data_IF_668772582214
#
_entry.id   IF_668772582214
#
_cell.length_a   1.000
_cell.length_b   1.000
_cell.length_c   1.000
_cell.angle_alpha   90.00
_cell.angle_beta   90.00
_cell.angle_gamma   90.00
#
_symmetry.space_group_name_H-M   'P 1'
#
loop_
_entity.id
_entity.type
_entity.pdbx_description
1 polymer ?
#
# COMPACT_ATOMS: atom_id res chain seq x y z
N UNK A 1 -39.54 38.08 48.48
CA UNK A 1 -38.64 36.80 47.34
C UNK A 1 -39.17 37.04 46.08
N UNK A 2 -37.97 37.55 45.00
CA UNK A 2 -38.10 37.57 43.64
C UNK A 2 -37.97 36.49 43.12
N UNK A 3 -38.75 35.58 42.35
CA UNK A 3 -37.85 34.55 41.33
C UNK A 3 -37.61 34.85 39.82
N UNK A 4 -36.44 34.92 39.97
CA UNK A 4 -35.41 35.29 38.78
C UNK A 4 -35.79 33.86 37.93
N UNK A 5 -36.46 34.01 36.72
CA UNK A 5 -36.81 32.85 35.71
C UNK A 5 -35.73 32.95 34.74
N UNK A 6 -34.15 32.75 34.45
CA UNK A 6 -33.46 32.75 33.46
C UNK A 6 -34.36 32.10 32.13
N UNK A 7 -34.38 33.47 31.21
CA UNK A 7 -34.85 32.88 29.74
C UNK A 7 -33.39 31.98 29.36
N UNK A 8 -33.68 30.71 28.95
CA UNK A 8 -32.37 30.00 28.14
C UNK A 8 -33.06 30.58 26.80
N UNK A 9 -32.08 31.53 26.00
CA UNK A 9 -31.86 31.68 24.64
C UNK A 9 -31.42 30.53 23.88
N UNK A 10 -32.81 29.60 23.17
CA UNK A 10 -32.00 28.95 22.46
C UNK A 10 -31.95 29.65 21.37
N UNK A 11 -30.54 29.77 20.97
CA UNK A 11 -29.84 30.48 19.78
C UNK A 11 -28.97 28.79 18.85
N UNK A 12 -29.71 28.69 18.45
CA UNK A 12 -29.96 27.95 16.83
C UNK A 12 -28.40 26.78 16.80
N UNK A 13 -29.04 25.60 16.81
CA UNK A 13 -28.23 24.26 16.90
C UNK A 13 -28.15 23.85 15.14
N UNK A 14 -28.27 24.99 14.23
CA UNK A 14 -27.19 24.56 12.98
C UNK A 14 -26.12 24.73 12.73
N UNK A 15 -25.39 25.98 13.36
CA UNK A 15 -23.98 26.58 13.53
C UNK A 15 -23.60 25.38 13.45
N UNK A 16 -23.40 24.34 14.86
CA UNK A 16 -22.80 23.53 15.57
C UNK A 16 -23.24 21.92 14.52
N UNK A 17 -24.00 22.08 13.91
CA UNK A 17 -24.20 20.81 13.21
C UNK A 17 -23.47 21.15 11.46
N UNK A 18 -23.78 22.35 10.86
CA UNK A 18 -22.69 22.60 9.96
C UNK A 18 -21.35 22.59 10.06
N UNK A 19 -20.82 22.88 11.61
CA UNK A 19 -19.08 22.68 11.74
C UNK A 19 -19.01 21.20 11.98
N UNK A 20 -19.80 20.33 12.44
CA UNK A 20 -19.39 19.18 12.79
C UNK A 20 -19.54 18.26 11.14
N UNK A 21 -20.64 18.39 10.51
CA UNK A 21 -20.76 18.13 8.97
C UNK A 21 -19.33 18.37 8.12
N UNK A 22 -18.73 19.43 8.29
CA UNK A 22 -17.52 20.16 7.60
C UNK A 22 -16.32 19.38 8.44
N UNK A 23 -16.48 18.95 9.47
CA UNK A 23 -15.14 18.26 10.13
C UNK A 23 -15.41 16.74 9.66
N UNK A 24 -16.84 16.25 9.89
CA UNK A 24 -16.42 14.79 8.91
C UNK A 24 -16.08 14.57 7.45
N UNK A 25 -16.23 15.64 6.50
CA UNK A 25 -16.27 15.57 5.16
C UNK A 25 -14.27 16.15 5.21
N UNK A 26 -13.73 16.47 6.20
CA UNK A 26 -12.18 16.83 5.92
C UNK A 26 -11.58 15.29 6.60
N UNK A 27 -12.44 14.76 7.39
CA UNK A 27 -11.72 12.99 8.04
C UNK A 27 -11.93 12.56 6.34
N UNK A 28 -12.99 12.64 5.59
CA UNK A 28 -12.92 11.24 4.48
C UNK A 28 -11.58 11.41 3.53
N UNK A 29 -10.55 12.38 3.56
CA UNK A 29 -9.55 12.34 2.26
C UNK A 29 -8.31 11.72 2.63
N UNK A 30 -8.10 10.72 4.24
CA UNK A 30 -6.85 10.19 4.24
C UNK A 30 -7.18 8.49 3.67
N UNK A 31 -8.16 8.16 3.06
CA UNK A 31 -7.47 6.57 2.42
C UNK A 31 -7.27 6.59 1.15
N UNK A 32 -6.04 6.17 1.09
CA UNK A 32 -5.04 5.73 -0.38
C UNK A 32 -6.33 5.29 -1.04
N UNK A 33 -6.46 5.95 -1.82
CA UNK A 33 -7.48 5.84 -2.93
C UNK A 33 -6.66 4.94 -3.91
N UNK A 34 -6.85 4.01 -4.37
CA UNK A 34 -6.56 2.59 -5.73
C UNK A 34 -7.50 2.91 -6.80
N UNK A 35 -6.62 3.25 -7.92
CA UNK A 35 -7.20 3.23 -9.21
C UNK A 35 -8.90 2.23 -9.22
N UNK A 36 -9.35 3.59 -10.33
CA UNK A 36 -10.89 2.68 -10.21
C UNK A 36 -10.21 1.80 -11.83
N UNK A 37 -11.04 0.43 -11.74
CA UNK A 37 -10.93 -0.70 -12.48
C UNK A 37 -11.59 -0.89 -13.71
N UNK A 38 -13.11 0.10 -14.02
CA UNK A 38 -13.62 0.05 -14.41
C UNK A 38 -14.78 -0.86 -14.21
N UNK A 39 -16.00 -0.75 -15.13
CA UNK A 39 -16.98 -1.55 -14.89
C UNK A 39 -16.54 -3.20 -15.55
N UNK A 40 -15.57 -2.94 -16.38
CA UNK A 40 -15.04 -4.76 -16.85
C UNK A 40 -13.72 -5.11 -16.48
N UNK A 41 -13.35 -4.83 -15.58
CA UNK A 41 -11.80 -5.07 -15.69
C UNK A 41 -11.31 -6.18 -15.71
N UNK A 42 -9.56 -5.82 -16.37
CA UNK A 42 -8.93 -6.95 -16.37
C UNK A 42 -8.31 -7.54 -15.27
N UNK A 43 -7.58 -8.77 -15.05
CA UNK A 43 -7.20 -9.27 -13.72
C UNK A 43 -5.72 -9.38 -14.17
N UNK A 44 -4.61 -9.45 -13.42
CA UNK A 44 -3.08 -9.30 -13.33
C UNK A 44 -2.89 -10.72 -12.00
N UNK A 45 -2.61 -11.63 -11.57
CA UNK A 45 -2.35 -12.32 -10.86
C UNK A 45 -1.05 -12.43 -10.64
N UNK A 46 -0.53 -11.88 -9.52
CA UNK A 46 0.97 -12.13 -9.25
C UNK A 46 1.14 -13.12 -8.68
N UNK A 47 2.39 -13.78 -8.59
CA UNK A 47 3.12 -14.99 -7.80
C UNK A 47 4.18 -13.89 -7.40
N UNK A 48 4.52 -14.65 -6.19
CA UNK A 48 6.07 -13.67 -5.73
C UNK A 48 6.21 -15.17 -4.64
N UNK A 49 7.83 -14.87 -4.88
CA UNK A 49 8.64 -16.16 -3.81
C UNK A 49 10.06 -14.92 -4.00
N UNK A 50 10.02 -14.36 -2.72
CA UNK A 50 11.23 -13.60 -2.56
C UNK A 50 12.15 -14.30 -1.31
N UNK A 51 13.36 -14.20 -1.16
CA UNK A 51 14.05 -14.43 -0.30
C UNK A 51 15.03 -13.23 0.16
N UNK A 52 15.13 -12.68 1.16
CA UNK A 52 16.15 -11.62 1.76
C UNK A 52 17.55 -11.66 1.13
N UNK A 53 17.91 -11.36 0.47
CA UNK A 53 19.91 -11.00 0.56
C UNK A 53 20.41 -10.70 1.83
N UNK A 54 20.73 -11.39 2.84
CA UNK A 54 21.28 -10.57 4.23
C UNK A 54 22.92 -10.80 3.59
N UNK A 55 23.46 -10.88 2.87
CA UNK A 55 24.91 -10.47 2.53
C UNK A 55 24.97 -8.60 2.49
N UNK A 56 23.88 -7.94 2.11
CA UNK A 56 23.44 -6.41 2.08
C UNK A 56 23.89 -6.05 3.63
N UNK A 57 23.81 -6.68 4.88
CA UNK A 57 23.85 -6.39 6.19
C UNK A 57 25.60 -6.18 6.49
N UNK A 58 25.05 -4.42 7.13
CA UNK A 58 26.50 -4.16 7.67
C UNK A 58 27.25 -5.43 8.54
N UNK A 59 28.81 -5.97 8.03
CA UNK A 59 29.33 -6.91 9.24
C UNK A 59 29.96 -6.27 10.28
N UNK A 60 30.03 -5.40 10.78
CA UNK A 60 30.22 -5.32 12.04
C UNK A 60 29.20 -4.38 12.98
N UNK A 61 27.73 -3.94 11.74
CA UNK A 61 26.97 -3.50 12.51
C UNK A 61 25.91 -4.17 13.34
N UNK A 62 25.57 -4.46 14.42
CA UNK A 62 25.02 -4.70 15.08
C UNK A 62 23.92 -6.03 15.19
N UNK A 63 22.89 -6.17 15.59
CA UNK A 63 21.97 -7.00 15.98
C UNK A 63 20.91 -7.07 14.84
N UNK A 64 21.13 -7.60 13.70
CA UNK A 64 19.64 -7.22 13.05
C UNK A 64 18.08 -8.48 13.67
N UNK A 65 17.20 -7.81 12.99
CA UNK A 65 15.77 -8.37 13.04
C UNK A 65 15.95 -10.19 12.30
N UNK A 66 15.65 -11.15 12.86
CA UNK A 66 15.37 -12.09 12.03
C UNK A 66 14.13 -12.15 10.89
N UNK A 67 13.36 -11.69 11.47
CA UNK A 67 11.65 -10.86 10.31
C UNK A 67 12.34 -9.96 9.12
N UNK A 68 12.27 -10.21 8.27
CA UNK A 68 11.89 -8.85 7.08
C UNK A 68 10.68 -8.63 6.87
N UNK A 69 10.56 -7.16 7.01
CA UNK A 69 9.49 -6.47 6.66
C UNK A 69 9.32 -6.18 5.44
N UNK A 70 8.04 -7.09 4.50
CA UNK A 70 7.66 -6.43 3.31
C UNK A 70 6.71 -5.71 2.92
N UNK A 71 7.21 -4.96 1.92
CA UNK A 71 6.30 -3.93 0.90
C UNK A 71 6.08 -4.38 -0.27
N UNK A 72 4.94 -4.83 -0.98
CA UNK A 72 4.83 -5.01 -2.76
C UNK A 72 4.06 -4.01 -3.02
N UNK A 73 3.32 -4.29 -4.06
CA UNK A 73 2.64 -3.82 -4.87
C UNK A 73 2.38 -3.50 -6.10
N UNK A 74 1.44 -3.97 -6.78
CA UNK A 74 1.21 -3.48 -8.63
C UNK A 74 0.73 -2.24 -8.74
N UNK A 75 1.44 -1.33 -9.37
CA UNK A 75 0.99 -0.44 -10.29
C UNK A 75 1.02 0.12 -11.46
N UNK A 76 -0.16 1.04 -11.50
CA UNK A 76 -0.10 1.69 -12.90
C UNK A 76 0.54 2.71 -12.92
N UNK A 77 1.36 3.10 -14.03
CA UNK A 77 2.37 3.95 -14.09
C UNK A 77 1.45 5.12 -14.90
N UNK A 78 1.33 5.73 -14.84
CA UNK A 78 0.67 7.28 -15.31
C UNK A 78 1.85 8.26 -16.38
N UNK A 79 1.19 8.64 -17.38
CA UNK A 79 1.65 9.28 -18.34
C UNK A 79 2.81 10.54 -17.61
N UNK A 80 2.50 11.10 -16.54
CA UNK A 80 3.65 12.15 -15.81
C UNK A 80 4.33 10.74 -15.07
N UNK A 81 4.60 9.53 -14.89
CA UNK A 81 5.08 8.87 -14.73
C UNK A 81 5.08 8.92 -12.96
N UNK A 82 3.82 9.00 -12.50
CA UNK A 82 3.30 9.15 -11.37
C UNK A 82 2.66 7.37 -11.16
N UNK A 83 3.14 6.65 -9.93
CA UNK A 83 2.59 5.36 -9.88
C UNK A 83 1.12 5.37 -8.65
N UNK A 84 0.44 4.96 -9.62
CA UNK A 84 -0.81 4.65 -9.07
C UNK A 84 -0.96 3.40 -8.60
N UNK A 85 -1.56 3.45 -7.20
CA UNK A 85 -1.99 1.67 -6.56
C UNK A 85 -2.90 1.10 -6.92
N UNK A 86 -2.80 -0.48 -7.25
CA UNK A 86 -3.95 -1.10 -7.90
C UNK A 86 -4.39 -1.92 -6.90
N UNK A 87 -5.32 -2.06 -6.40
CA UNK A 87 -6.07 -2.66 -5.04
C UNK A 87 -6.09 -4.19 -5.50
N UNK A 88 -5.25 -5.26 -4.43
CA UNK A 88 -5.69 -6.42 -4.64
C UNK A 88 -7.59 -6.78 -4.70
N UNK A 89 -7.65 -8.02 -5.08
CA UNK A 89 -9.30 -8.28 -5.35
C UNK A 89 -9.60 -9.03 -4.05
N UNK A 90 -8.44 -9.45 -2.95
CA UNK A 90 -8.16 -9.88 -2.04
C UNK A 90 -8.35 -8.98 -1.02
N UNK A 91 -8.49 -7.50 -1.36
CA UNK A 91 -8.31 -6.74 -0.06
C UNK A 91 -7.28 -6.74 0.85
N UNK A 92 -5.74 -7.95 0.39
CA UNK A 92 -4.82 -8.27 1.34
C UNK A 92 -4.01 -7.25 1.70
N UNK A 93 -3.49 -7.36 2.51
CA UNK A 93 -2.04 -6.58 3.21
C UNK A 93 -0.80 -6.73 1.94
N UNK A 94 -0.77 -5.53 1.40
CA UNK A 94 0.67 -5.57 0.86
C UNK A 94 2.12 -4.86 1.62
N UNK A 95 1.38 -4.03 2.68
CA UNK A 95 2.72 -3.56 3.36
C UNK A 95 2.99 -3.68 4.61
N UNK A 96 3.87 -3.76 5.46
CA UNK A 96 4.64 -4.13 6.32
C UNK A 96 4.47 -5.76 6.83
N UNK A 97 4.47 -6.51 5.87
CA UNK A 97 4.15 -7.96 5.90
C UNK A 97 5.78 -8.85 6.30
N UNK A 98 5.90 -8.85 8.21
CA UNK A 98 6.74 -9.78 8.96
C UNK A 98 6.93 -11.26 8.25
N UNK A 99 7.91 -11.14 7.69
CA UNK A 99 8.13 -12.66 6.72
C UNK A 99 9.58 -12.81 6.68
N UNK A 100 9.79 -14.02 7.09
CA UNK A 100 11.70 -14.38 6.46
C UNK A 100 11.81 -14.42 4.74
N UNK A 101 10.51 -15.04 4.11
CA UNK A 101 10.52 -15.04 2.69
C UNK A 101 9.12 -14.86 2.62
N UNK A 102 8.88 -13.49 1.44
CA UNK A 102 7.80 -13.40 0.97
C UNK A 102 7.18 -13.97 -0.10
N UNK A 103 5.90 -14.91 0.03
CA UNK A 103 5.34 -15.94 -0.92
C UNK A 103 4.22 -15.16 -0.85
N UNK A 104 3.28 -14.71 -2.25
CA UNK A 104 2.08 -14.46 -2.53
C UNK A 104 1.62 -14.97 -3.89
N UNK A 105 0.13 -14.93 -3.81
CA UNK A 105 -1.02 -15.53 -5.13
C UNK A 105 -1.50 -14.23 -5.20
N UNK A 106 -1.88 -13.44 -5.41
CA UNK A 106 -2.10 -12.16 -5.64
C UNK A 106 -3.08 -11.70 -6.93
N UNK A 107 -4.43 -11.73 -7.10
CA UNK A 107 -4.87 -10.88 -8.50
C UNK A 107 -4.97 -9.47 -8.10
N UNK A 108 -4.65 -8.40 -9.16
CA UNK A 108 -4.74 -7.30 -9.20
C UNK A 108 -6.01 -7.21 -10.20
N UNK A 109 -6.77 -6.46 -10.17
CA UNK A 109 -8.11 -5.64 -10.84
C UNK A 109 -7.25 -4.40 -10.95
N UNK A 110 -7.39 -4.12 -12.70
CA UNK A 110 -6.47 -3.70 -13.58
C UNK A 110 -7.67 -2.81 -14.58
N UNK A 111 -7.35 -1.89 -15.23
CA UNK A 111 -7.98 -1.21 -16.19
C UNK A 111 -7.64 -2.05 -17.43
N UNK A 112 -9.20 -2.39 -18.40
CA UNK A 112 -8.41 -2.98 -19.62
C UNK A 112 -7.97 -1.80 -20.58
N UNK A 113 -7.61 -2.42 -21.74
CA UNK A 113 -6.47 -2.14 -22.86
C UNK A 113 -4.92 -2.06 -22.58
N UNK A 114 -4.31 -1.20 -23.56
CA UNK A 114 -2.86 -0.91 -23.37
C UNK A 114 -2.47 -0.48 -21.69
N UNK A 115 -1.62 -1.08 -20.64
CA UNK A 115 -1.41 -0.20 -19.53
C UNK A 115 0.50 -0.74 -19.46
N UNK A 116 0.81 0.34 -18.69
CA UNK A 116 2.24 -0.04 -18.13
C UNK A 116 2.01 0.09 -17.00
N UNK A 117 2.45 -0.85 -16.47
CA UNK A 117 2.58 -1.41 -15.31
C UNK A 117 3.78 -1.69 -14.44
N UNK A 118 3.89 -1.54 -13.57
CA UNK A 118 5.23 -1.41 -12.45
C UNK A 118 4.94 -2.69 -11.14
N UNK A 119 5.65 -3.66 -11.06
CA UNK A 119 5.49 -4.49 -9.77
C UNK A 119 6.87 -3.86 -9.12
N UNK A 120 6.70 -3.26 -8.19
CA UNK A 120 7.47 -2.93 -6.67
C UNK A 120 7.46 -4.10 -5.65
N UNK A 121 8.55 -4.63 -4.94
CA UNK A 121 8.59 -5.52 -3.78
C UNK A 121 10.14 -5.28 -3.41
N UNK A 122 9.51 -4.20 -1.87
CA UNK A 122 10.51 -3.89 -1.14
C UNK A 122 10.66 -4.78 0.19
N UNK A 123 11.59 -5.31 0.55
CA UNK A 123 12.18 -6.17 2.17
C UNK A 123 13.36 -5.32 2.94
N UNK A 124 12.90 -5.12 4.22
CA UNK A 124 14.03 -4.34 5.05
C UNK A 124 13.97 -4.79 6.26
N UNK A 125 14.76 -4.63 6.96
CA UNK A 125 14.90 -4.96 8.17
C UNK A 125 15.79 -4.12 9.34
N UNK A 126 15.44 -4.19 10.69
CA UNK A 126 16.01 -3.12 11.55
C UNK A 126 17.37 -4.00 11.83
N UNK A 127 18.38 -2.94 11.94
CA UNK A 127 19.88 -3.43 12.65
C UNK A 127 19.65 -2.29 13.63
N UNK A 128 19.87 -2.68 14.63
CA UNK A 128 20.04 -2.53 16.16
C UNK A 128 21.92 -2.13 16.12
N UNK A 129 22.04 -0.79 15.79
CA UNK A 129 23.05 -0.01 16.32
C UNK A 129 23.16 0.90 17.76
N UNK A 130 24.67 0.67 18.30
CA UNK A 130 24.43 1.22 20.15
C UNK A 130 23.66 2.22 20.01
N UNK A 131 23.00 2.95 18.82
CA UNK A 131 22.44 4.28 19.67
C UNK A 131 20.69 4.13 18.92
N UNK A 132 20.36 3.27 18.15
CA UNK A 132 19.26 3.17 17.27
C UNK A 132 18.78 1.77 16.68
N UNK A 133 17.75 2.14 15.96
CA UNK A 133 17.19 1.03 15.07
C UNK A 133 17.44 1.53 13.68
N UNK A 134 18.13 1.57 12.55
CA UNK A 134 18.07 1.45 11.09
C UNK A 134 17.62 0.88 10.28
N UNK A 135 16.60 0.97 9.24
CA UNK A 135 16.26 0.00 8.31
C UNK A 135 17.53 0.04 7.01
N UNK A 136 17.57 -1.35 6.93
CA UNK A 136 18.34 -2.14 5.62
C UNK A 136 17.88 -2.60 4.79
N UNK A 137 17.80 -2.43 3.41
CA UNK A 137 17.23 -2.96 2.28
C UNK A 137 17.78 -4.25 2.30
N UNK A 138 17.11 -5.16 2.32
CA UNK A 138 17.53 -6.58 1.88
C UNK A 138 17.04 -7.31 0.84
N UNK A 139 15.65 -6.71 -0.25
CA UNK A 139 15.44 -7.11 -0.90
C UNK A 139 14.74 -6.07 -1.75
N UNK A 140 14.70 -5.79 -3.22
CA UNK A 140 14.65 -4.66 -4.30
C UNK A 140 14.14 -5.74 -5.62
N UNK A 141 12.88 -5.73 -6.23
CA UNK A 141 12.25 -5.76 -7.11
C UNK A 141 11.81 -4.66 -7.22
N UNK A 142 12.19 -4.46 -8.90
CA UNK A 142 11.70 -3.40 -9.71
C UNK A 142 11.23 -3.45 -10.85
N UNK A 143 10.06 -3.82 -11.35
CA UNK A 143 9.82 -4.32 -12.57
C UNK A 143 8.96 -3.85 -13.91
N UNK A 144 9.12 -2.95 -14.91
CA UNK A 144 7.61 -2.45 -15.97
C UNK A 144 7.35 -3.50 -16.60
N UNK A 145 6.07 -3.56 -16.91
CA UNK A 145 5.69 -4.34 -17.87
C UNK A 145 4.45 -3.16 -18.42
N UNK A 146 4.48 -3.81 -19.81
CA UNK A 146 3.48 -2.88 -20.88
C UNK A 146 2.60 -4.57 -21.54
N UNK A 147 1.28 -4.47 -20.88
CA UNK A 147 0.21 -5.70 -20.97
C UNK A 147 -0.89 -5.12 -22.10
N UNK A 148 -1.53 -5.45 -22.63
CA UNK A 148 -2.46 -4.77 -23.93
C UNK A 148 -3.92 -5.88 -23.48
N UNK A 149 -4.79 -5.46 -22.42
CA UNK A 149 -5.45 -6.30 -21.83
C UNK A 149 -6.29 -6.10 -22.32
N UNK A 150 -7.20 -7.22 -22.77
CA UNK A 150 -9.02 -7.33 -23.11
C UNK A 150 -9.61 -7.63 -21.67
N UNK A 151 -11.02 -7.03 -22.27
CA UNK A 151 -11.88 -6.76 -20.62
C UNK A 151 -12.44 -8.42 -20.29
N UNK A 152 -11.80 -8.35 -18.86
CA UNK A 152 -12.50 -9.56 -18.34
C UNK A 152 -10.81 -10.40 -18.41
N UNK A 153 -9.92 -10.60 -19.48
CA UNK A 153 -8.83 -11.22 -19.11
C UNK A 153 -7.96 -11.30 -17.99
N UNK A 154 -7.27 -12.25 -17.74
CA UNK A 154 -6.58 -12.91 -17.12
C UNK A 154 -5.33 -13.31 -17.20
N UNK A 155 -4.45 -12.24 -16.94
CA UNK A 155 -2.82 -12.58 -16.82
C UNK A 155 -2.09 -12.93 -15.57
N UNK A 156 -0.95 -14.37 -15.90
CA UNK A 156 -0.09 -14.72 -14.80
C UNK A 156 1.32 -14.06 -15.01
N UNK A 157 1.77 -13.20 -13.68
CA UNK A 157 2.90 -12.83 -14.08
C UNK A 157 3.91 -13.66 -12.62
N UNK A 158 4.56 -14.38 -12.77
CA UNK A 158 5.63 -15.43 -11.57
C UNK A 158 6.84 -14.68 -11.65
N UNK A 159 6.99 -14.52 -10.33
CA UNK A 159 8.62 -13.60 -10.05
C UNK A 159 9.42 -14.17 -8.59
N UNK A 160 10.44 -15.11 -8.48
CA UNK A 160 11.53 -15.61 -8.31
C UNK A 160 12.87 -14.65 -7.54
N UNK A 161 13.05 -14.62 -6.62
CA UNK A 161 14.50 -13.95 -5.94
C UNK A 161 14.83 -14.75 -4.77
N UNK A 162 16.12 -15.31 -5.24
CA UNK A 162 16.17 -16.19 -4.42
C UNK A 162 17.60 -14.76 -3.71
N UNK A 163 18.00 -14.43 -2.60
CA UNK A 163 19.24 -13.69 -1.98
C UNK A 163 20.31 -14.57 -1.69
N UNK A 164 21.09 -14.43 -2.29
CA UNK A 164 22.71 -15.08 -1.78
C UNK A 164 23.36 -14.46 -0.12
#
# INVERSE_FOLDING_TARGET
MPNHRRAISQRTPWLALATALLALLLLAGCAGVYVDPGASPARVRVQLDMTPDRSLLPVDGGEASRVTSWEWGLYLVASDGRLLPLAPESKERLRGIPAERLVMDTVFLVPAGRQRLRLLVEGYVLVRLRMGATPYDVALLQEDLELDLAPGQEVTISRAKTGR
#
